data_IF_381220159409
#
_entry.id   IF_381220159409
#
_cell.length_a   1.000
_cell.length_b   1.000
_cell.length_c   1.000
_cell.angle_alpha   90.00
_cell.angle_beta   90.00
_cell.angle_gamma   90.00
#
_symmetry.space_group_name_H-M   'P 1'
#
loop_
_entity.id
_entity.type
_entity.pdbx_description
1 polymer ?
#
# COMPACT_ATOMS: atom_id res chain seq x y z
N UNK A 1 -8.51 -4.73 -8.83
CA UNK A 1 -7.60 -3.26 -9.01
C UNK A 1 -8.62 -3.03 -10.34
N UNK A 2 -9.04 -1.42 -10.15
CA UNK A 2 -9.55 -0.71 -11.20
C UNK A 2 -8.79 0.40 -11.55
N UNK A 3 -8.69 0.84 -12.94
CA UNK A 3 -8.48 2.28 -13.39
C UNK A 3 -9.30 3.23 -12.67
N UNK A 4 -9.06 4.50 -12.59
CA UNK A 4 -10.15 5.53 -12.14
C UNK A 4 -10.85 5.63 -13.05
N UNK A 5 -11.24 5.60 -14.76
CA UNK A 5 -11.68 5.16 -15.53
C UNK A 5 -12.95 4.56 -15.57
N UNK A 6 -12.36 2.95 -15.06
CA UNK A 6 -13.54 1.94 -14.55
C UNK A 6 -14.15 2.38 -12.75
N UNK A 7 -13.57 2.97 -12.05
CA UNK A 7 -13.63 2.72 -10.62
C UNK A 7 -15.42 3.89 -10.75
N UNK A 8 -16.19 3.24 -10.93
CA UNK A 8 -17.96 3.51 -10.29
C UNK A 8 -18.07 3.11 -8.98
N UNK A 9 -18.73 4.24 -8.33
CA UNK A 9 -19.70 3.21 -7.44
C UNK A 9 -20.53 1.56 -7.85
N UNK A 10 -20.41 0.71 -7.06
CA UNK A 10 -20.30 0.67 -5.61
C UNK A 10 -18.44 -0.07 -5.59
N UNK A 11 -17.50 0.00 -6.28
CA UNK A 11 -16.35 -0.89 -6.60
C UNK A 11 -15.36 -0.37 -6.03
N UNK A 12 -15.37 1.24 -5.17
CA UNK A 12 -14.54 1.80 -4.79
C UNK A 12 -14.94 1.94 -3.31
N UNK A 13 -14.45 1.75 -2.30
CA UNK A 13 -14.32 2.20 -1.05
C UNK A 13 -14.84 3.20 -0.14
N UNK A 14 -16.14 2.77 0.22
CA UNK A 14 -16.60 4.58 0.48
C UNK A 14 -15.97 5.65 1.06
N UNK A 15 -15.14 5.11 2.05
CA UNK A 15 -13.82 6.11 2.37
C UNK A 15 -12.77 7.04 1.30
N UNK A 16 -12.78 5.87 -0.22
CA UNK A 16 -11.58 6.45 -1.21
C UNK A 16 -12.64 7.56 -2.19
N UNK A 17 -14.21 6.88 -1.74
CA UNK A 17 -14.89 7.48 -2.95
C UNK A 17 -14.36 9.26 -3.72
N UNK A 18 -14.49 10.01 -2.16
CA UNK A 18 -14.50 11.08 -2.81
C UNK A 18 -13.07 11.37 -3.24
N UNK A 19 -11.83 11.14 -2.84
CA UNK A 19 -10.46 11.07 -3.38
C UNK A 19 -10.65 10.99 -5.27
N UNK A 20 -10.67 9.70 -5.10
CA UNK A 20 -11.07 9.45 -6.42
C UNK A 20 -11.55 9.78 -7.40
N UNK A 21 -13.39 10.45 -7.17
CA UNK A 21 -13.89 11.28 -7.66
C UNK A 21 -13.36 12.69 -8.16
N UNK A 22 -12.52 13.27 -6.96
CA UNK A 22 -11.46 14.35 -7.31
C UNK A 22 -11.03 14.24 -8.11
N UNK A 23 -9.95 13.17 -8.16
CA UNK A 23 -9.25 13.23 -9.01
C UNK A 23 -9.66 12.92 -10.87
N UNK A 24 -10.69 12.18 -10.67
CA UNK A 24 -11.21 12.38 -11.82
C UNK A 24 -12.20 12.95 -12.65
N UNK A 25 -12.31 13.95 -11.75
CA UNK A 25 -13.14 15.30 -11.81
C UNK A 25 -12.08 16.41 -12.81
N UNK A 26 -10.39 15.86 -12.15
CA UNK A 26 -9.72 16.35 -13.13
C UNK A 26 -8.71 15.99 -13.85
N UNK A 27 -9.45 15.18 -14.38
CA UNK A 27 -9.17 14.19 -15.88
C UNK A 27 -7.78 13.73 -15.36
N UNK A 28 -7.68 13.32 -13.82
CA UNK A 28 -6.25 12.44 -13.59
C UNK A 28 -6.16 10.78 -14.07
N UNK A 29 -5.12 10.42 -14.73
CA UNK A 29 -5.54 8.88 -15.12
C UNK A 29 -4.78 8.07 -14.06
N UNK A 30 -5.40 6.95 -13.79
CA UNK A 30 -4.81 5.92 -12.48
C UNK A 30 -5.18 5.07 -12.18
N UNK A 31 -4.90 4.47 -11.25
CA UNK A 31 -5.20 2.80 -10.46
C UNK A 31 -5.46 3.49 -9.14
N UNK A 32 -6.66 2.52 -9.07
CA UNK A 32 -7.07 2.35 -7.37
C UNK A 32 -6.47 0.47 -7.01
N UNK A 33 -5.81 0.36 -6.28
CA UNK A 33 -5.46 -0.68 -5.78
C UNK A 33 -6.27 -1.45 -4.31
N UNK A 34 -6.89 -1.85 -4.55
CA UNK A 34 -8.19 -2.21 -3.14
C UNK A 34 -7.57 -3.08 -1.90
N UNK A 35 -7.96 -2.71 -1.00
CA UNK A 35 -7.75 -3.11 0.54
C UNK A 35 -7.62 -4.78 0.15
N UNK A 36 -8.25 -5.67 -0.70
CA UNK A 36 -8.46 -6.64 -0.61
C UNK A 36 -7.02 -7.08 -1.63
N UNK A 37 -6.73 -6.75 -2.34
CA UNK A 37 -5.18 -6.91 -3.13
C UNK A 37 -3.97 -6.92 -2.26
N UNK A 38 -3.35 -5.97 -1.43
CA UNK A 38 -3.07 -6.35 0.02
C UNK A 38 -3.07 -7.04 0.61
N UNK A 39 -3.91 -7.04 1.02
CA UNK A 39 -4.57 -8.74 2.17
C UNK A 39 -4.66 -10.03 1.35
N UNK A 40 -4.54 -10.12 0.54
CA UNK A 40 -3.79 -11.22 -0.34
C UNK A 40 -2.27 -11.27 -0.39
N UNK A 41 -1.38 -9.97 -0.39
CA UNK A 41 -0.16 -9.55 -0.56
C UNK A 41 0.23 -10.65 0.88
N UNK A 42 -0.62 -10.02 2.11
CA UNK A 42 -0.09 -10.52 3.36
C UNK A 42 -0.24 -11.90 3.86
N UNK A 43 -1.63 -12.60 3.25
CA UNK A 43 -2.03 -13.91 3.23
C UNK A 43 -1.34 -14.73 2.39
N UNK A 44 -0.71 -13.97 1.45
CA UNK A 44 -0.08 -15.27 0.38
C UNK A 44 1.69 -15.50 0.97
N UNK A 45 2.12 -14.59 1.60
CA UNK A 45 3.44 -14.55 2.23
C UNK A 45 3.10 -15.12 3.46
N UNK A 46 2.28 -15.04 4.03
CA UNK A 46 1.62 -16.14 5.44
C UNK A 46 2.82 -14.68 6.36
N UNK A 47 2.70 -13.46 6.01
CA UNK A 47 2.77 -12.26 6.74
C UNK A 47 2.62 -12.34 8.37
N UNK A 48 1.01 -12.12 7.99
CA UNK A 48 0.72 -12.11 9.42
C UNK A 48 1.02 -12.62 10.70
N UNK A 49 1.16 -13.71 10.46
CA UNK A 49 2.21 -15.01 11.40
C UNK A 49 3.64 -14.78 11.73
N UNK A 50 4.54 -14.11 10.97
CA UNK A 50 5.72 -14.06 10.83
C UNK A 50 6.06 -12.43 11.34
N UNK A 51 5.16 -11.14 11.59
CA UNK A 51 4.66 -10.77 11.69
C UNK A 51 4.83 -10.76 13.67
N UNK A 52 3.49 -11.12 13.65
CA UNK A 52 2.74 -11.72 14.87
C UNK A 52 4.04 -12.17 16.01
N UNK A 53 5.06 -12.95 15.41
CA UNK A 53 5.81 -13.71 15.96
C UNK A 53 7.00 -12.47 15.94
N UNK A 54 7.46 -11.78 15.06
CA UNK A 54 8.35 -10.44 14.76
C UNK A 54 7.85 -9.50 16.12
N UNK A 55 6.87 -9.46 16.41
CA UNK A 55 6.19 -8.70 17.66
C UNK A 55 5.72 -8.88 18.83
N UNK A 56 6.31 -10.24 18.94
CA UNK A 56 5.81 -10.86 20.29
C UNK A 56 6.35 -10.51 21.99
N UNK A 57 7.81 -9.48 21.72
CA UNK A 57 7.97 -9.52 22.24
C UNK A 57 7.15 -7.68 23.09
N UNK A 58 6.56 -7.23 22.09
CA UNK A 58 5.93 -6.00 22.58
C UNK A 58 5.12 -6.02 23.42
N UNK A 59 4.60 -5.28 24.62
CA UNK A 59 3.50 -5.69 25.49
C UNK A 59 2.58 -4.27 25.14
N UNK A 60 1.51 -4.40 24.86
CA UNK A 60 0.63 -3.12 24.13
C UNK A 60 0.51 -2.31 25.65
N UNK A 61 0.47 -2.84 26.58
CA UNK A 61 0.30 -1.96 28.00
C UNK A 61 0.72 -1.03 28.54
N UNK A 62 2.30 -1.42 27.74
CA UNK A 62 3.54 -0.67 28.27
C UNK A 62 4.62 -0.93 26.99
N UNK A 63 4.49 0.17 26.36
CA UNK A 63 5.23 -0.17 25.13
C UNK A 63 6.92 0.23 25.51
N UNK A 64 7.63 -0.28 25.20
CA UNK A 64 9.31 0.33 25.01
C UNK A 64 9.29 0.47 23.73
N UNK A 65 9.72 1.78 23.61
CA UNK A 65 10.11 2.62 22.35
C UNK A 65 11.29 2.55 21.42
N UNK A 66 12.14 1.94 22.55
CA UNK A 66 13.45 1.71 22.23
C UNK A 66 13.65 -0.27 21.75
N UNK A 67 12.63 -0.86 22.11
CA UNK A 67 12.96 -2.24 21.70
C UNK A 67 11.54 -2.11 20.29
N UNK A 68 10.88 -1.21 20.34
CA UNK A 68 9.55 -1.35 19.06
C UNK A 68 10.52 -0.57 17.59
N UNK A 69 11.77 -0.04 17.52
CA UNK A 69 12.33 0.90 16.63
C UNK A 69 13.19 -0.20 15.79
N UNK A 70 13.60 -0.77 16.34
CA UNK A 70 14.71 -2.43 15.41
C UNK A 70 13.62 -3.10 15.25
N UNK A 71 12.27 -3.36 15.35
CA UNK A 71 11.28 -4.34 15.31
C UNK A 71 10.53 -3.65 13.82
N UNK A 72 10.33 -2.65 13.92
CA UNK A 72 9.71 -1.37 12.73
C UNK A 72 10.94 -1.71 11.74
N UNK A 73 11.78 -1.70 12.06
CA UNK A 73 12.69 -1.72 10.74
C UNK A 73 12.58 -3.15 9.98
N UNK A 74 12.62 -4.37 10.82
CA UNK A 74 12.60 -5.80 10.37
C UNK A 74 11.35 -5.69 9.49
N UNK A 75 10.37 -5.32 10.37
CA UNK A 75 8.94 -5.55 9.57
C UNK A 75 8.78 -4.71 8.25
N UNK A 76 9.23 -3.58 8.26
CA UNK A 76 9.61 -2.92 7.20
C UNK A 76 10.28 -4.06 5.71
N UNK A 77 11.45 -4.89 6.14
CA UNK A 77 12.36 -5.59 5.86
C UNK A 77 11.90 -6.38 5.41
N UNK A 78 10.66 -6.83 6.02
CA UNK A 78 10.00 -8.01 5.46
C UNK A 78 8.80 -8.29 4.81
N UNK A 79 8.28 -6.85 4.74
CA UNK A 79 7.29 -6.31 3.90
C UNK A 79 7.88 -5.91 2.31
N UNK A 80 8.82 -5.47 2.50
CA UNK A 80 10.28 -5.31 1.31
C UNK A 80 10.69 -6.40 0.63
N UNK A 81 10.95 -7.17 1.09
CA UNK A 81 11.51 -8.82 0.67
C UNK A 81 10.45 -9.59 0.46
N UNK A 82 9.16 -9.92 0.65
CA UNK A 82 8.26 -10.62 0.73
C UNK A 82 7.30 -10.35 -0.80
N UNK A 83 7.49 -11.78 -1.76
CA UNK A 83 7.10 -11.61 -2.86
C UNK A 83 5.66 -11.84 -3.38
N UNK A 84 5.18 -11.38 -4.12
CA UNK A 84 3.75 -11.44 -4.98
C UNK A 84 3.69 -12.64 -5.59
N UNK A 85 2.51 -13.13 -5.55
CA UNK A 85 2.33 -14.27 -6.29
C UNK A 85 2.08 -14.01 -7.71
N UNK A 86 2.83 -14.46 -8.43
CA UNK A 86 3.10 -14.27 -10.07
C UNK A 86 1.62 -13.68 -11.12
N UNK A 87 0.20 -14.59 -10.50
CA UNK A 87 -1.10 -14.12 -10.53
C UNK A 87 -1.38 -12.67 -10.76
N UNK A 88 -1.16 -12.20 -9.26
CA UNK A 88 -1.00 -10.81 -8.51
C UNK A 88 0.03 -9.99 -9.15
N UNK A 89 0.92 -9.94 -9.04
CA UNK A 89 1.64 -9.49 -9.90
C UNK A 89 1.53 -9.59 -11.68
N UNK A 90 0.99 -10.10 -12.47
CA UNK A 90 0.47 -10.12 -13.93
C UNK A 90 -0.87 -9.38 -13.70
N UNK A 91 -1.49 -9.18 -13.16
CA UNK A 91 -2.94 -8.71 -12.69
C UNK A 91 -2.69 -7.24 -12.76
N UNK A 92 -1.63 -6.81 -11.82
CA UNK A 92 -1.05 -5.19 -11.43
C UNK A 92 -0.65 -5.30 -12.59
N UNK A 93 0.23 -5.68 -13.61
CA UNK A 93 0.79 -5.00 -14.73
C UNK A 93 -0.10 -5.09 -16.04
N UNK A 94 -1.33 -5.72 -15.96
CA UNK A 94 -2.79 -5.58 -16.73
C UNK A 94 -3.37 -4.64 -16.20
N UNK A 95 -3.38 -3.87 -15.12
CA UNK A 95 -4.03 -3.15 -14.77
C UNK A 95 -3.28 -1.81 -15.21
N UNK A 96 -2.41 -1.70 -14.82
CA UNK A 96 -1.51 -0.07 -15.09
C UNK A 96 -0.89 -0.01 -16.62
N UNK A 97 -1.25 -1.39 -17.54
CA UNK A 97 -1.21 -0.58 -18.68
C UNK A 97 -2.80 -0.18 -19.74
N UNK A 98 -3.73 -0.47 -18.62
CA UNK A 98 -4.64 0.01 -19.06
C UNK A 98 -5.23 1.29 -18.27
N UNK A 99 -4.07 1.99 -17.52
CA UNK A 99 -4.81 3.16 -16.97
C UNK A 99 -4.06 4.49 -17.45
N UNK A 100 -3.77 4.38 -18.88
CA UNK A 100 -3.13 5.43 -19.62
C UNK A 100 -1.92 6.41 -18.90
N UNK A 101 -1.28 5.50 -18.27
CA UNK A 101 -0.11 6.76 -17.43
C UNK A 101 0.69 6.86 -18.48
N UNK A 102 1.55 8.11 -18.11
CA UNK A 102 2.51 8.57 -19.20
C UNK A 102 3.79 7.65 -19.31
N UNK A 103 4.06 7.25 -20.34
CA UNK A 103 4.93 6.32 -20.91
C UNK A 103 6.24 7.30 -20.51
N UNK A 104 7.48 6.78 -19.65
CA UNK A 104 8.51 7.13 -19.70
C UNK A 104 8.37 8.70 -18.14
N UNK A 105 7.16 8.77 -18.12
CA UNK A 105 6.80 9.86 -17.04
C UNK A 105 7.22 9.43 -15.28
N UNK A 106 6.58 9.92 -14.47
CA UNK A 106 6.56 9.90 -13.08
C UNK A 106 5.82 9.60 -12.64
N UNK A 107 4.75 8.27 -11.48
CA UNK A 107 3.54 7.53 -11.36
C UNK A 107 4.06 8.16 -9.73
N UNK A 108 3.09 8.72 -9.16
CA UNK A 108 2.91 9.15 -7.81
C UNK A 108 2.03 7.63 -6.94
N UNK A 109 2.66 6.46 -6.15
CA UNK A 109 2.41 5.72 -5.41
C UNK A 109 1.98 6.26 -4.09
N UNK A 110 0.87 6.09 -3.28
CA UNK A 110 0.08 6.74 -2.02
C UNK A 110 -0.80 5.93 -1.81
N UNK A 111 -1.19 5.89 -0.19
CA UNK A 111 -2.45 6.23 0.31
C UNK A 111 -3.55 7.15 0.31
N UNK A 112 -4.68 7.00 0.13
CA UNK A 112 -5.68 7.79 -0.16
C UNK A 112 -5.32 8.58 1.13
N UNK A 113 -6.08 9.96 1.01
CA UNK A 113 -5.79 11.07 2.30
C UNK A 113 -4.44 11.06 2.00
N UNK A 114 -3.19 10.59 2.05
CA UNK A 114 -1.59 10.65 2.18
C UNK A 114 -1.40 11.90 1.51
N UNK A 115 -0.51 12.75 2.38
CA UNK A 115 0.34 14.10 1.68
C UNK A 115 1.27 13.72 0.99
N UNK A 116 2.13 12.60 1.15
CA UNK A 116 2.99 11.99 0.72
C UNK A 116 2.85 10.47 0.10
N UNK A 117 3.79 10.18 -0.58
CA UNK A 117 3.59 9.38 -1.15
C UNK A 117 5.02 8.32 -2.07
N UNK A 118 5.33 7.73 -2.66
CA UNK A 118 6.77 6.74 -3.38
C UNK A 118 6.67 7.70 -4.69
N UNK A 119 7.40 8.40 -5.52
CA UNK A 119 7.28 9.13 -7.05
C UNK A 119 8.24 7.00 -7.52
N UNK A 120 7.62 6.82 -8.25
CA UNK A 120 8.60 6.03 -9.52
C UNK A 120 8.43 6.22 -11.11
N UNK A 121 9.41 6.05 -11.86
CA UNK A 121 9.40 6.01 -13.27
C UNK A 121 7.92 4.69 -14.00
N UNK A 122 7.95 5.58 -14.68
CA UNK A 122 6.27 4.40 -15.50
C UNK A 122 7.25 4.00 -16.73
N UNK A 123 7.97 2.74 -16.61
CA UNK A 123 7.88 1.97 -17.73
C UNK A 123 7.58 0.43 -17.83
N UNK A 124 7.40 0.30 -18.80
CA UNK A 124 6.49 -1.37 -18.97
C UNK A 124 7.10 -2.19 -18.36
N UNK A 125 6.62 -2.72 -18.11
CA UNK A 125 5.69 -3.61 -17.43
C UNK A 125 4.99 -2.34 -16.14
N UNK A 126 5.85 -1.98 -15.84
CA UNK A 126 5.18 -1.20 -14.73
C UNK A 126 6.35 -1.57 -12.98
N UNK A 127 7.21 -2.46 -13.41
CA UNK A 127 8.11 -2.41 -11.96
C UNK A 127 8.57 -1.95 -10.95
N UNK A 128 8.95 -0.70 -11.61
CA UNK A 128 9.17 0.00 -10.79
C UNK A 128 7.86 1.00 -9.79
N UNK A 129 7.23 0.76 -10.76
CA UNK A 129 5.71 1.74 -9.73
C UNK A 129 5.43 0.35 -8.57
N UNK A 130 5.23 -0.93 -8.97
CA UNK A 130 5.05 -2.13 -7.88
C UNK A 130 6.01 -2.09 -7.13
N UNK A 131 7.55 -1.77 -7.02
CA UNK A 131 8.11 -1.61 -6.07
C UNK A 131 8.07 -0.46 -5.26
N UNK A 132 7.25 1.00 -5.83
CA UNK A 132 6.66 2.02 -4.53
C UNK A 132 5.84 1.39 -4.63
N UNK A 133 4.70 0.40 -4.83
CA UNK A 133 3.64 0.16 -3.86
C UNK A 133 4.10 -0.77 -3.19
N UNK A 134 5.36 -1.30 -3.36
CA UNK A 134 5.36 -2.09 -1.75
C UNK A 134 6.05 -1.58 -0.67
N UNK A 135 7.27 -0.50 -1.30
CA UNK A 135 7.77 0.69 -0.06
C UNK A 135 6.37 1.57 0.52
N UNK A 136 5.22 1.80 -0.37
CA UNK A 136 4.10 2.54 0.33
C UNK A 136 3.38 1.36 1.49
N UNK A 137 3.44 0.08 1.33
CA UNK A 137 2.48 -1.07 2.08
C UNK A 137 3.63 -0.76 3.55
N UNK A 138 5.32 -0.77 3.27
CA UNK A 138 5.86 -0.71 4.19
C UNK A 138 6.13 0.62 5.10
N UNK A 139 5.63 1.39 4.38
CA UNK A 139 5.60 2.59 5.59
C UNK A 139 4.29 2.75 6.24
N UNK A 140 3.88 1.66 6.11
CA UNK A 140 2.67 1.51 7.22
C UNK A 140 3.30 0.61 8.38
N UNK A 141 4.82 0.04 8.13
CA UNK A 141 5.49 -0.58 9.12
C UNK A 141 6.53 0.43 9.88
N UNK A 142 6.24 2.03 9.77
CA UNK A 142 7.48 2.81 10.44
C UNK A 142 7.20 3.02 11.59
N UNK A 143 7.86 3.26 13.05
CA UNK A 143 8.39 3.53 14.02
C UNK A 143 6.94 4.12 14.56
N UNK A 144 6.29 5.68 13.79
CA UNK A 144 5.42 6.51 13.45
C UNK A 144 4.03 5.75 13.39
N UNK A 145 4.31 5.42 12.26
CA UNK A 145 2.91 4.25 11.94
C UNK A 145 2.43 3.55 13.03
N UNK A 146 3.41 2.54 14.08
CA UNK A 146 2.86 1.53 14.50
C UNK A 146 2.59 2.80 15.74
N UNK A 147 2.98 3.45 16.67
CA UNK A 147 2.61 4.32 17.32
C UNK A 147 1.61 4.78 17.51
N UNK A 148 1.19 5.42 16.36
CA UNK A 148 -0.25 5.79 16.13
C UNK A 148 -1.21 4.97 15.74
N UNK A 149 -0.76 4.07 15.65
CA UNK A 149 -1.83 2.18 15.88
C UNK A 149 -1.95 1.91 16.81
N UNK A 150 -0.99 1.98 17.68
CA UNK A 150 -1.01 1.00 19.15
C UNK A 150 -1.84 2.65 19.80
N UNK A 151 -1.77 3.77 19.11
CA UNK A 151 -2.57 4.75 20.35
C UNK A 151 -3.92 4.84 19.85
N UNK A 152 -4.60 4.68 18.62
CA UNK A 152 -5.75 4.92 17.90
C UNK A 152 -6.74 3.31 18.02
N UNK A 153 -6.16 2.29 18.30
CA UNK A 153 -6.98 1.17 17.91
C UNK A 153 -6.16 0.13 19.52
N UNK A 154 -4.76 0.66 20.23
CA UNK A 154 -4.80 -0.62 20.46
C UNK A 154 -3.54 -1.47 20.62
N UNK A 155 -3.87 -1.85 19.38
CA UNK A 155 -3.21 -2.71 18.34
C UNK A 155 -1.86 -2.65 17.10
N UNK A 156 -1.86 -3.78 17.05
CA UNK A 156 -0.07 -3.36 15.57
C UNK A 156 -0.44 -4.40 14.58
N UNK A 157 -2.29 -5.07 14.87
CA UNK A 157 -2.70 -5.46 13.65
C UNK A 157 -2.63 -4.88 12.44
N UNK A 158 -2.15 -5.17 11.22
CA UNK A 158 -2.55 -3.95 10.02
C UNK A 158 -3.89 -4.59 9.63
N UNK A 159 -4.59 -3.35 9.50
CA UNK A 159 -5.53 -3.33 8.29
C UNK A 159 -5.33 -3.02 7.04
N UNK A 160 -5.74 -3.62 5.54
CA UNK A 160 -5.09 -3.15 4.60
C UNK A 160 -5.89 -2.14 3.94
N UNK A 161 -5.61 -1.47 3.24
CA UNK A 161 -6.09 -0.20 2.99
C UNK A 161 -6.08 -0.06 1.61
N UNK A 162 -6.66 0.95 0.62
CA UNK A 162 -6.41 1.32 -0.71
C UNK A 162 -5.21 1.84 -0.94
N UNK A 163 -4.58 1.97 -1.83
CA UNK A 163 -2.97 2.68 -2.76
C UNK A 163 -3.80 2.92 -4.16
N UNK A 164 -3.30 4.74 -4.22
CA UNK A 164 -3.35 4.99 -5.02
C UNK A 164 -2.27 5.07 -5.98
N UNK A 165 -2.61 5.18 -7.47
CA UNK A 165 -1.87 5.29 -8.28
C UNK A 165 -2.09 5.93 -9.57
N UNK A 166 -1.18 7.31 -9.52
CA UNK A 166 -1.45 8.80 -10.60
C UNK A 166 -0.30 9.10 -11.02
N UNK A 167 -0.33 10.01 -11.96
CA UNK A 167 0.74 10.93 -12.39
C UNK A 167 1.25 11.74 -11.08
N UNK A 168 2.34 11.95 -11.32
CA UNK A 168 3.26 12.23 -10.13
C UNK A 168 3.23 14.31 -10.14
#
# INVERSE_FOLDING_TARGET
>A
MLTFAEAHAPAVPAADQAEVTRLLALGTPGVIVPPAFEEAFYRGGNLPEQLRRLFSPIRPARIDEDALEPLAAQAQALIRTSYLMDDAVQAFYRTVARASLPVGGMVRVRRPGAARGEDAPFLAPGTATLQALKRVWAQDWTFDALLDRLDSTGSIALEARSTLLHPA
#
